data_IF_555958182291
#
_entry.id   IF_555958182291
#
_cell.length_a   1.000
_cell.length_b   1.000
_cell.length_c   1.000
_cell.angle_alpha   90.00
_cell.angle_beta   90.00
_cell.angle_gamma   90.00
#
_symmetry.space_group_name_H-M   'P 1'
#
loop_
_entity.id
_entity.type
_entity.pdbx_description
1 polymer ?
#
# COMPACT_ATOMS: atom_id res chain seq x y z
N UNK A 1 -12.89 -14.58 5.49
CA UNK A 1 -11.58 -15.49 5.17
C UNK A 1 -10.74 -15.70 3.95
N UNK A 2 -9.22 -15.35 4.23
CA UNK A 2 -8.92 -14.94 2.90
C UNK A 2 -8.47 -16.60 2.37
N UNK A 3 -8.77 -16.69 1.27
CA UNK A 3 -8.95 -17.54 0.38
C UNK A 3 -7.96 -18.10 -0.55
N UNK A 4 -6.45 -17.31 -0.26
CA UNK A 4 -5.38 -18.12 -0.84
C UNK A 4 -4.84 -19.30 0.29
N UNK A 5 -4.63 -19.26 1.52
CA UNK A 5 -4.27 -20.19 2.27
C UNK A 5 -4.83 -21.00 2.80
N UNK A 6 -6.31 -21.49 2.38
CA UNK A 6 -7.03 -22.42 2.24
C UNK A 6 -6.90 -23.14 1.23
N UNK A 7 -7.01 -22.59 -0.32
CA UNK A 7 -6.50 -23.38 -1.32
C UNK A 7 -4.94 -23.60 -0.91
N UNK A 8 -4.02 -23.01 -0.63
CA UNK A 8 -2.90 -23.64 -0.68
C UNK A 8 -2.68 -25.16 0.68
N UNK A 9 -3.61 -24.84 1.85
CA UNK A 9 -3.40 -25.53 2.91
C UNK A 9 -4.20 -27.17 2.37
N UNK A 10 -5.37 -26.69 1.35
CA UNK A 10 -6.51 -27.92 0.49
C UNK A 10 -5.51 -28.59 -1.06
N UNK A 11 -4.10 -27.45 -1.17
CA UNK A 11 -3.54 -28.43 -2.55
C UNK A 11 -4.51 -28.17 -3.43
N UNK A 12 -5.06 -26.88 -3.56
CA UNK A 12 -5.95 -26.94 -4.57
C UNK A 12 -4.94 -26.00 -5.88
N UNK A 13 -4.34 -25.51 -5.41
CA UNK A 13 -3.21 -24.09 -6.19
C UNK A 13 -1.62 -24.68 -5.23
N UNK A 14 -0.29 -24.64 -5.99
CA UNK A 14 0.96 -25.15 -5.21
C UNK A 14 1.16 -23.55 -4.71
N UNK A 15 0.72 -22.70 -5.39
CA UNK A 15 1.78 -21.68 -5.14
C UNK A 15 0.62 -20.23 -5.20
N UNK A 16 0.80 -19.12 -4.16
CA UNK A 16 -0.68 -18.33 -4.20
C UNK A 16 0.23 -17.08 -3.43
N UNK A 17 -0.15 -15.75 -4.07
CA UNK A 17 -0.07 -14.64 -3.30
C UNK A 17 -0.44 -14.52 -1.48
N UNK A 18 0.13 -14.11 -1.10
CA UNK A 18 -0.12 -14.25 0.45
C UNK A 18 0.14 -13.03 1.28
N UNK A 19 -0.46 -12.01 1.93
CA UNK A 19 -0.58 -10.65 2.81
C UNK A 19 -0.32 -10.88 4.19
N UNK A 20 -0.05 -10.11 4.72
CA UNK A 20 -0.11 -9.52 5.86
C UNK A 20 0.40 -10.21 6.85
N UNK A 21 -0.38 -10.55 7.75
CA UNK A 21 -0.08 -11.62 9.01
C UNK A 21 0.10 -12.80 8.20
N UNK A 22 -0.81 -12.88 7.39
CA UNK A 22 -1.30 -14.56 6.70
C UNK A 22 0.13 -15.06 6.75
N UNK A 23 0.91 -14.24 5.89
CA UNK A 23 2.17 -14.88 5.46
C UNK A 23 3.18 -15.62 6.53
N UNK A 24 3.30 -14.82 7.54
CA UNK A 24 3.94 -15.52 8.75
C UNK A 24 2.76 -16.62 9.30
N UNK A 25 1.61 -16.43 9.47
CA UNK A 25 0.45 -17.85 10.04
C UNK A 25 0.71 -18.76 9.25
N UNK A 26 0.90 -18.60 7.75
CA UNK A 26 1.15 -19.85 6.67
C UNK A 26 2.54 -20.35 6.86
N UNK A 27 3.72 -20.08 7.21
CA UNK A 27 4.67 -20.44 7.26
C UNK A 27 4.96 -21.20 8.29
N UNK A 28 4.51 -20.34 9.95
CA UNK A 28 4.51 -21.43 11.56
C UNK A 28 3.81 -22.65 11.21
N UNK A 29 2.59 -22.80 10.21
CA UNK A 29 1.90 -23.52 10.49
C UNK A 29 2.33 -24.50 9.12
N UNK A 30 2.59 -24.50 8.24
CA UNK A 30 2.83 -25.50 7.07
C UNK A 30 4.83 -25.69 6.89
N UNK A 31 5.13 -24.37 6.97
CA UNK A 31 6.39 -24.26 7.31
C UNK A 31 7.56 -26.11 7.45
N UNK A 32 6.74 -26.71 8.42
CA UNK A 32 7.77 -28.09 8.68
C UNK A 32 7.23 -28.78 7.86
N UNK A 33 5.97 -29.23 6.82
CA UNK A 33 6.00 -29.78 5.99
C UNK A 33 6.25 -29.36 4.47
N UNK A 34 7.24 -28.47 4.55
CA UNK A 34 7.80 -27.82 3.72
C UNK A 34 7.66 -26.74 2.63
N UNK A 35 6.55 -26.06 3.15
CA UNK A 35 6.33 -24.78 2.80
C UNK A 35 7.10 -23.57 2.41
N UNK A 36 7.73 -22.96 1.68
CA UNK A 36 8.31 -21.68 1.71
C UNK A 36 7.82 -20.40 1.16
N UNK A 37 8.67 -19.32 1.40
CA UNK A 37 8.41 -18.15 0.76
C UNK A 37 8.76 -17.99 -0.47
N UNK A 38 8.76 -17.65 -1.67
CA UNK A 38 9.35 -17.34 -2.68
C UNK A 38 9.73 -15.68 -2.85
N UNK A 39 10.73 -15.06 -2.99
CA UNK A 39 10.88 -13.71 -2.92
C UNK A 39 11.26 -13.10 -4.75
N UNK A 40 10.16 -12.36 -4.80
CA UNK A 40 9.77 -12.06 -5.64
C UNK A 40 10.93 -10.40 -6.22
N UNK A 41 11.08 -9.75 -5.28
CA UNK A 41 12.06 -9.03 -5.95
C UNK A 41 11.25 -7.50 -5.99
N UNK A 42 9.49 -7.87 -6.69
CA UNK A 42 9.26 -6.61 -6.69
C UNK A 42 8.71 -6.00 -5.38
N UNK A 43 8.38 -4.39 -5.50
CA UNK A 43 7.84 -3.96 -4.65
C UNK A 43 6.59 -3.68 -4.93
N UNK A 44 5.17 -4.52 -4.29
CA UNK A 44 3.93 -4.65 -4.65
C UNK A 44 2.89 -3.88 -3.63
N UNK A 45 3.15 -3.01 -3.08
CA UNK A 45 2.43 -2.27 -1.75
C UNK A 45 2.15 -0.60 -1.80
N UNK A 46 1.69 -0.70 -2.83
CA UNK A 46 1.68 1.23 -3.32
C UNK A 46 0.42 1.25 -2.68
N UNK A 47 0.49 2.42 -2.15
CA UNK A 47 -0.84 3.11 -1.18
C UNK A 47 -0.98 4.67 -2.29
N UNK A 48 -2.31 4.58 -2.88
CA UNK A 48 -2.58 5.69 -3.31
C UNK A 48 -3.87 6.25 -2.73
N UNK A 49 -3.95 8.04 -2.34
CA UNK A 49 -5.17 8.35 -2.63
C UNK A 49 -6.34 8.19 -3.87
N UNK A 50 -7.96 8.31 -3.48
CA UNK A 50 -8.40 8.21 -4.78
C UNK A 50 -9.52 9.48 -4.40
N UNK A 51 -9.92 9.86 -5.94
CA UNK A 51 -11.04 10.55 -5.63
C UNK A 51 -11.30 11.04 -7.05
N UNK A 52 -12.80 10.75 -7.13
CA UNK A 52 -13.91 10.85 -8.20
C UNK A 52 -13.17 11.85 -9.07
N UNK A 53 -13.59 12.17 -10.09
CA UNK A 53 -13.23 13.72 -11.50
C UNK A 53 -14.23 14.92 -10.57
N UNK A 54 -15.42 14.44 -10.53
CA UNK A 54 -16.44 15.06 -10.35
C UNK A 54 -16.52 16.10 -8.73
N UNK A 55 -15.66 15.46 -7.73
CA UNK A 55 -14.93 15.80 -6.51
C UNK A 55 -14.06 17.07 -6.97
N UNK A 56 -12.73 16.62 -7.77
CA UNK A 56 -11.57 17.67 -8.25
C UNK A 56 -12.05 18.52 -9.01
N UNK A 57 -13.25 18.65 -9.78
CA UNK A 57 -13.88 19.69 -10.72
C UNK A 57 -14.52 21.02 -9.63
N UNK A 58 -14.74 20.26 -8.22
CA UNK A 58 -15.33 21.55 -7.50
C UNK A 58 -14.06 21.62 -6.77
N UNK A 59 -13.91 23.41 -7.08
CA UNK A 59 -12.46 23.97 -6.25
C UNK A 59 -12.53 23.74 -4.90
N UNK A 60 -14.01 24.01 -4.31
CA UNK A 60 -14.46 24.14 -2.58
C UNK A 60 -13.15 22.38 -2.36
N UNK A 61 -13.86 21.72 -2.99
CA UNK A 61 -13.39 20.41 -2.38
C UNK A 61 -12.66 19.58 -2.95
N UNK A 62 -11.92 20.40 -3.96
CA UNK A 62 -10.50 20.27 -4.10
C UNK A 62 -9.10 20.92 -3.44
N UNK A 63 -9.71 22.09 -3.20
CA UNK A 63 -8.99 22.77 -1.51
C UNK A 63 -9.16 22.20 -0.36
N UNK A 64 -10.63 21.47 -0.03
CA UNK A 64 -10.17 20.42 1.12
C UNK A 64 -10.03 19.16 0.91
N UNK A 65 -9.03 18.52 -0.13
CA UNK A 65 -8.63 17.74 -0.50
C UNK A 65 -7.27 18.15 -0.52
N UNK A 66 -6.82 18.96 -1.19
CA UNK A 66 -5.19 19.44 -1.00
C UNK A 66 -4.63 19.67 0.81
N UNK A 67 -5.71 20.44 1.54
CA UNK A 67 -5.34 20.37 3.51
C UNK A 67 -5.34 18.64 3.57
N UNK A 68 -6.41 18.04 3.21
CA UNK A 68 -6.40 16.51 3.59
C UNK A 68 -5.09 15.51 3.39
N UNK A 69 -4.54 15.93 2.18
CA UNK A 69 -3.04 15.60 1.73
C UNK A 69 -2.12 15.76 2.41
N UNK A 70 -2.22 16.95 2.72
CA UNK A 70 -0.69 17.44 4.05
C UNK A 70 -1.55 16.55 5.51
N UNK A 71 -2.15 16.42 5.94
CA UNK A 71 -2.99 15.19 7.13
C UNK A 71 -2.13 14.32 7.02
N UNK A 72 -3.11 13.68 5.92
CA UNK A 72 -2.27 12.31 5.49
C UNK A 72 -1.16 11.84 5.46
N UNK A 73 0.15 12.86 4.60
CA UNK A 73 1.27 12.64 4.72
C UNK A 73 2.18 13.02 6.47
N UNK A 74 1.28 13.46 7.11
CA UNK A 74 1.78 13.88 8.30
C UNK A 74 1.58 12.58 9.10
N UNK A 75 0.45 12.22 9.08
CA UNK A 75 -0.12 11.15 9.50
C UNK A 75 0.90 9.59 9.02
N UNK A 76 1.14 9.41 8.49
CA UNK A 76 1.73 8.27 7.73
C UNK A 76 3.24 8.39 8.55
N UNK A 77 3.63 9.99 8.51
CA UNK A 77 5.10 9.79 8.99
C UNK A 77 5.11 9.85 10.89
N UNK A 78 4.16 10.11 11.26
CA UNK A 78 3.80 9.65 12.48
C UNK A 78 3.80 8.43 12.76
N UNK A 79 3.22 7.36 12.05
CA UNK A 79 3.67 6.13 11.97
C UNK A 79 4.33 5.54 12.46
N UNK A 80 5.84 6.24 10.88
CA UNK A 80 7.04 5.76 10.87
C UNK A 80 7.71 6.07 11.91
N UNK A 81 7.79 7.18 12.58
CA UNK A 81 8.18 7.84 13.68
C UNK A 81 7.52 7.27 15.36
N UNK A 82 6.73 6.48 15.40
CA UNK A 82 6.01 5.69 16.61
C UNK A 82 5.49 4.69 16.55
N UNK A 83 6.38 3.64 15.79
CA UNK A 83 5.67 1.85 15.94
C UNK A 83 5.25 1.59 17.09
N UNK A 84 5.76 1.31 17.77
CA UNK A 84 5.52 1.02 19.47
C UNK A 84 3.83 1.62 19.47
N UNK A 85 4.14 2.35 19.49
CA UNK A 85 2.64 3.22 19.71
C UNK A 85 1.43 2.33 18.92
N UNK A 86 2.07 2.74 17.44
CA UNK A 86 1.03 2.15 16.66
C UNK A 86 0.52 0.62 16.72
N UNK A 87 1.71 0.02 17.01
CA UNK A 87 1.68 -1.19 17.77
C UNK A 87 0.31 -1.84 18.33
N UNK A 88 0.81 -0.60 19.45
CA UNK A 88 -0.18 -1.14 20.93
C UNK A 88 -1.57 -0.66 20.66
N UNK A 89 -1.86 0.63 20.14
CA UNK A 89 -2.63 0.60 20.12
C UNK A 89 -3.94 0.86 18.77
N UNK A 90 -2.84 0.49 17.49
CA UNK A 90 -3.81 0.21 16.43
C UNK A 90 -3.99 -1.46 15.77
N UNK A 91 -2.37 -1.85 15.80
CA UNK A 91 -2.32 -3.50 15.62
C UNK A 91 -3.08 -4.30 16.77
N UNK A 92 -2.57 -4.01 18.01
CA UNK A 92 -3.77 -4.80 18.96
C UNK A 92 -4.92 -4.05 19.35
N UNK A 93 -4.81 -2.94 19.70
CA UNK A 93 -6.12 -2.37 20.15
C UNK A 93 -7.03 -2.77 19.81
N UNK A 94 -6.97 -2.28 17.96
CA UNK A 94 -8.00 -1.90 17.30
C UNK A 94 -8.08 -3.35 16.45
N UNK A 95 -7.23 -3.63 15.92
CA UNK A 95 -7.24 -4.80 15.11
C UNK A 95 -7.38 -6.08 15.69
N UNK A 96 -7.37 -6.41 16.78
CA UNK A 96 -6.57 -7.49 17.43
C UNK A 96 -5.83 -8.46 17.25
N UNK A 97 -4.73 -8.13 16.52
CA UNK A 97 -3.18 -8.66 16.54
C UNK A 97 -2.87 -9.18 18.14
N UNK A 98 -1.75 -9.89 17.72
CA UNK A 98 -1.35 -10.21 19.16
C UNK A 98 0.40 -8.99 18.61
N UNK A 99 1.17 -8.88 19.64
CA UNK A 99 2.01 -7.75 19.31
C UNK A 99 2.90 -8.05 18.79
N UNK A 100 3.73 -9.59 18.98
CA UNK A 100 4.21 -10.15 17.66
C UNK A 100 3.85 -9.95 16.16
N UNK A 101 2.66 -9.92 15.70
CA UNK A 101 1.79 -10.02 14.85
C UNK A 101 2.33 -8.64 14.08
N UNK A 102 2.11 -7.82 15.30
CA UNK A 102 1.97 -6.39 14.94
C UNK A 102 3.92 -6.17 14.91
N UNK A 103 4.48 -6.45 15.44
CA UNK A 103 5.56 -6.08 15.47
C UNK A 103 6.20 -7.10 13.85
N UNK A 104 5.85 -7.70 13.60
CA UNK A 104 6.32 -8.16 12.34
C UNK A 104 5.61 -7.73 10.94
N UNK A 105 4.69 -7.25 11.68
CA UNK A 105 3.55 -6.23 10.28
C UNK A 105 4.71 -4.39 10.10
N UNK A 106 4.81 -3.70 11.10
CA UNK A 106 5.40 -3.06 11.05
C UNK A 106 7.27 -3.30 10.16
N UNK A 107 7.48 -4.65 10.58
CA UNK A 107 9.32 -5.08 9.97
C UNK A 107 8.94 -5.10 8.37
N UNK A 108 7.62 -5.90 8.02
CA UNK A 108 7.63 -6.13 6.74
C UNK A 108 7.08 -4.88 5.87
N UNK A 109 6.51 -3.91 6.20
CA UNK A 109 5.50 -2.76 5.64
C UNK A 109 7.05 -1.87 5.67
N UNK A 110 8.02 -1.83 6.16
CA UNK A 110 9.03 -1.01 6.47
C UNK A 110 8.52 0.54 6.62
N UNK A 111 9.33 1.27 5.98
CA UNK A 111 9.54 2.89 5.86
C UNK A 111 8.44 3.01 4.74
N UNK A 112 7.27 3.94 5.17
CA UNK A 112 6.20 4.39 4.06
C UNK A 112 6.78 5.87 3.42
N UNK A 113 7.59 5.73 2.36
CA UNK A 113 7.52 6.82 1.29
C UNK A 113 7.16 7.56 0.75
N UNK A 114 6.52 9.19 1.56
CA UNK A 114 6.13 10.27 0.51
C UNK A 114 6.86 10.70 -0.43
N UNK A 115 6.59 10.54 -1.80
CA UNK A 115 7.66 11.18 -2.88
C UNK A 115 7.62 12.47 -3.30
N UNK A 116 7.93 13.50 -3.22
CA UNK A 116 7.94 14.42 -3.56
C UNK A 116 7.96 14.73 -5.26
N UNK A 117 8.01 13.81 -5.84
CA UNK A 117 8.45 13.58 -7.65
C UNK A 117 7.84 12.14 -7.53
N UNK A 118 6.57 12.70 -8.49
CA UNK A 118 5.93 11.16 -9.00
C UNK A 118 6.35 10.45 -10.00
N UNK A 119 7.22 11.02 -10.99
CA UNK A 119 8.09 10.34 -12.20
C UNK A 119 8.00 8.93 -12.08
N UNK A 120 8.80 8.54 -11.03
CA UNK A 120 8.99 7.23 -11.00
C UNK A 120 7.36 6.20 -10.94
N UNK A 121 6.92 6.81 -10.12
CA UNK A 121 5.61 6.13 -9.78
C UNK A 121 4.56 6.09 -10.99
N UNK A 122 4.58 7.13 -11.67
CA UNK A 122 4.05 7.83 -12.50
C UNK A 122 4.32 6.32 -13.80
N UNK A 123 5.65 6.23 -14.15
CA UNK A 123 6.52 5.43 -15.29
C UNK A 123 6.06 3.83 -14.53
N UNK A 124 6.17 3.12 -13.45
CA UNK A 124 5.76 1.99 -13.37
C UNK A 124 3.93 1.77 -13.44
N UNK A 125 3.12 3.12 -12.89
CA UNK A 125 1.77 2.84 -13.35
C UNK A 125 1.47 2.66 -14.25
N UNK A 126 2.32 3.50 -15.79
CA UNK A 126 1.99 3.63 -16.90
C UNK A 126 2.38 2.31 -17.82
N UNK A 127 3.32 1.45 -17.14
CA UNK A 127 4.09 -0.31 -17.26
C UNK A 127 2.57 -1.13 -16.96
N UNK A 128 2.12 -1.04 -15.41
CA UNK A 128 1.34 -1.19 -15.23
C UNK A 128 -0.27 -1.29 -16.67
N UNK A 129 -0.33 -0.26 -17.06
CA UNK A 129 -1.90 0.65 -17.50
C UNK A 129 -1.52 -0.58 -19.10
N UNK A 130 0.01 -0.55 -19.73
CA UNK A 130 0.02 -1.13 -20.78
C UNK A 130 0.33 -2.62 -20.44
N UNK A 131 0.76 -3.25 -19.90
CA UNK A 131 0.54 -4.84 -19.66
C UNK A 131 -0.86 -5.02 -19.56
N UNK A 132 -1.63 -4.57 -18.77
CA UNK A 132 -3.05 -4.69 -18.56
C UNK A 132 -3.93 -4.71 -19.95
N UNK A 133 -3.27 -3.52 -20.42
CA UNK A 133 -4.06 -3.07 -21.97
C UNK A 133 -3.62 -4.01 -23.32
N UNK A 134 -2.47 -4.65 -22.80
CA UNK A 134 -2.11 -5.96 -23.72
C UNK A 134 -3.14 -7.04 -23.33
N UNK A 135 -2.82 -7.69 -22.14
CA UNK A 135 -3.44 -8.93 -21.88
C UNK A 135 -4.94 -9.27 -21.84
N UNK A 136 -5.36 -7.88 -21.61
CA UNK A 136 -7.23 -7.75 -21.52
C UNK A 136 -7.51 -7.26 -22.71
N UNK A 137 -6.95 -7.11 -23.84
CA UNK A 137 -7.13 -6.47 -25.45
C UNK A 137 -8.13 -5.45 -25.43
N UNK A 138 -6.92 -4.36 -24.41
CA UNK A 138 -8.28 -2.48 -24.38
C UNK A 138 -7.26 -1.67 -25.11
N UNK A 139 -7.14 -0.59 -25.08
CA UNK A 139 -6.45 0.49 -25.69
C UNK A 139 -5.56 0.98 -24.59
N UNK A 140 -4.36 0.97 -24.82
CA UNK A 140 -3.79 1.34 -23.49
C UNK A 140 -3.84 3.19 -23.02
N UNK A 141 -4.18 3.75 -22.09
CA UNK A 141 -4.40 5.28 -22.00
C UNK A 141 -2.89 5.70 -20.89
N UNK A 142 -2.95 7.11 -21.46
CA UNK A 142 -1.65 7.82 -20.57
C UNK A 142 -1.89 7.92 -18.93
N UNK A 143 -1.56 7.55 -18.40
CA UNK A 143 -1.07 7.55 -16.81
C UNK A 143 -1.53 8.98 -16.86
N UNK A 144 -0.79 10.40 -17.34
CA UNK A 144 -1.54 11.83 -17.37
C UNK A 144 -3.07 11.61 -16.69
N UNK A 145 -3.99 11.21 -17.48
CA UNK A 145 -5.50 11.07 -17.32
C UNK A 145 -5.57 10.47 -15.69
N UNK A 146 -4.95 9.99 -14.67
CA UNK A 146 -5.47 9.31 -13.61
C UNK A 146 -4.25 10.09 -12.59
N UNK A 147 -3.60 10.48 -12.89
CA UNK A 147 -2.35 11.55 -11.35
C UNK A 147 -3.12 12.99 -11.62
N UNK A 148 -3.72 13.32 -11.14
CA UNK A 148 -3.80 15.05 -10.48
C UNK A 148 -2.45 15.71 -10.41
N UNK A 149 -1.87 16.13 -11.43
CA UNK A 149 -0.78 16.67 -11.02
C UNK A 149 -0.90 18.31 -9.65
N UNK A 150 -1.67 18.72 -9.65
CA UNK A 150 -2.46 19.75 -9.08
C UNK A 150 -1.49 19.35 -7.14
N UNK A 151 -1.73 18.09 -7.00
CA UNK A 151 -1.15 17.19 -5.79
C UNK A 151 0.26 17.05 -5.10
N UNK A 152 0.89 16.77 -6.20
CA UNK A 152 2.18 16.23 -6.45
C UNK A 152 3.25 16.58 -4.92
N UNK A 153 2.86 17.87 -5.13
CA UNK A 153 4.02 18.40 -4.17
C UNK A 153 3.47 18.72 -2.70
N UNK A 154 2.24 18.77 -2.47
CA UNK A 154 1.66 18.53 -1.51
C UNK A 154 2.34 18.45 0.11
N UNK A 155 1.88 16.74 -0.10
CA UNK A 155 2.35 15.80 0.68
C UNK A 155 3.61 16.12 1.31
N UNK A 156 4.95 15.93 0.23
CA UNK A 156 6.15 16.32 1.18
C UNK A 156 6.41 17.94 1.27
N UNK A 157 5.39 18.89 0.72
CA UNK A 157 5.86 20.53 1.70
C UNK A 157 4.81 20.61 2.74
N UNK A 158 4.25 19.39 2.83
CA UNK A 158 3.51 18.94 4.45
C UNK A 158 4.56 18.53 4.99
N UNK A 159 5.63 17.50 4.84
CA UNK A 159 6.72 16.94 5.90
C UNK A 159 7.67 17.95 6.04
N UNK A 160 8.01 18.50 4.83
CA UNK A 160 9.04 19.79 5.30
C UNK A 160 8.97 21.17 6.50
N UNK A 161 7.78 20.97 6.43
CA UNK A 161 7.10 22.15 7.40
C UNK A 161 6.85 21.70 9.04
N UNK A 162 6.75 20.92 9.19
CA UNK A 162 6.97 19.76 10.43
C UNK A 162 8.35 19.49 10.84
N UNK A 163 9.68 20.03 10.33
CA UNK A 163 11.26 20.36 10.86
C UNK A 163 11.24 21.64 11.49
#
# INVERSE_FOLDING_TARGET
>A
SDVYPKALASRQVDIAPLGGVNIRRYINQYGPEGASLLEHGLRDDPAHLYAPQWVLDDPAKAAALAEYVGLWARAIEWVNQNPETWIKEYYVGQQGLSREDGEYLVHLEGEQIVPADWSEVKKRHQETINLLAQELGYQPYSVEQIFDNRFEKLAAAALAKSQ
#
